data_IF_583099196525
#
_entry.id   IF_583099196525
#
_cell.length_a   1.000
_cell.length_b   1.000
_cell.length_c   1.000
_cell.angle_alpha   90.00
_cell.angle_beta   90.00
_cell.angle_gamma   90.00
#
_symmetry.space_group_name_H-M   'P 1'
#
loop_
_entity.id
_entity.type
_entity.pdbx_description
1 polymer ?
#
# COMPACT_ATOMS: atom_id res chain seq x y z
N UNK A 1 83.06 -31.44 -52.48
CA UNK A 1 82.63 -32.86 -51.89
C UNK A 1 81.12 -33.52 -51.67
N UNK A 2 80.37 -33.29 -52.30
CA UNK A 2 79.66 -35.11 -52.40
C UNK A 2 78.44 -34.80 -51.31
N UNK A 3 77.06 -34.22 -51.96
CA UNK A 3 75.94 -35.44 -51.84
C UNK A 3 75.28 -35.20 -50.66
N UNK A 4 74.06 -35.03 -51.05
CA UNK A 4 72.50 -35.57 -52.46
C UNK A 4 71.41 -36.10 -51.52
N UNK A 5 70.80 -35.63 -51.75
CA UNK A 5 69.72 -36.75 -51.70
C UNK A 5 68.04 -36.41 -51.54
N UNK A 6 67.08 -36.26 -52.32
CA UNK A 6 65.78 -36.65 -52.73
C UNK A 6 65.18 -36.61 -50.85
N UNK A 7 63.62 -36.53 -51.27
CA UNK A 7 62.80 -36.38 -51.93
C UNK A 7 61.72 -37.08 -51.24
N UNK A 8 60.42 -36.35 -51.40
CA UNK A 8 59.19 -37.17 -50.42
C UNK A 8 57.97 -36.05 -50.94
N UNK A 9 57.63 -35.83 -52.12
CA UNK A 9 56.64 -35.35 -52.64
C UNK A 9 55.59 -36.24 -52.14
N UNK A 10 54.63 -36.60 -51.12
CA UNK A 10 53.44 -37.09 -51.80
C UNK A 10 52.26 -35.95 -51.43
N UNK A 11 51.89 -36.07 -52.89
CA UNK A 11 50.38 -35.80 -53.14
C UNK A 11 49.21 -36.82 -53.39
N UNK A 12 48.45 -35.92 -51.61
CA UNK A 12 47.38 -36.60 -51.37
C UNK A 12 46.49 -36.43 -52.46
N UNK A 13 46.15 -37.39 -52.93
CA UNK A 13 44.68 -37.41 -54.03
C UNK A 13 43.59 -37.28 -53.14
N UNK A 14 42.87 -35.88 -53.00
CA UNK A 14 41.55 -35.72 -52.82
C UNK A 14 40.97 -36.53 -53.41
N UNK A 15 39.85 -37.29 -52.52
CA UNK A 15 38.77 -38.61 -52.94
C UNK A 15 37.86 -37.86 -53.39
N UNK A 16 37.43 -37.18 -54.48
CA UNK A 16 36.18 -36.68 -54.51
C UNK A 16 35.00 -37.63 -54.60
N UNK A 17 34.23 -37.14 -53.49
CA UNK A 17 33.17 -37.97 -52.85
C UNK A 17 32.58 -37.26 -54.11
N UNK A 18 32.11 -38.33 -54.86
CA UNK A 18 30.40 -38.07 -55.89
C UNK A 18 29.40 -38.05 -55.05
N UNK A 19 28.99 -36.17 -55.47
CA UNK A 19 26.88 -36.10 -54.87
C UNK A 19 26.61 -37.11 -55.85
N UNK A 20 25.69 -37.85 -55.05
CA UNK A 20 24.75 -38.67 -55.76
C UNK A 20 23.50 -37.73 -55.70
N UNK A 21 23.49 -36.98 -57.14
CA UNK A 21 22.45 -36.56 -57.46
C UNK A 21 20.95 -37.21 -57.73
N UNK A 22 20.36 -36.92 -56.18
CA UNK A 22 19.23 -37.80 -55.96
C UNK A 22 17.85 -37.10 -56.98
N UNK A 23 17.63 -37.58 -58.33
CA UNK A 23 16.36 -37.26 -58.84
C UNK A 23 15.92 -37.14 -58.19
N UNK A 24 14.58 -36.48 -57.59
CA UNK A 24 13.21 -36.85 -56.87
C UNK A 24 12.29 -36.26 -58.32
N UNK A 25 11.53 -37.56 -58.23
CA UNK A 25 10.51 -37.04 -59.37
C UNK A 25 9.81 -36.35 -58.44
N UNK A 26 9.63 -35.35 -59.77
CA UNK A 26 8.82 -33.71 -59.35
C UNK A 26 7.27 -33.97 -59.05
N UNK A 27 6.74 -35.06 -58.42
CA UNK A 27 5.70 -35.37 -57.59
C UNK A 27 6.06 -35.99 -56.68
N UNK A 28 7.00 -36.85 -56.04
CA UNK A 28 7.56 -36.76 -54.59
C UNK A 28 7.88 -35.53 -53.95
N UNK A 29 8.49 -34.49 -55.00
CA UNK A 29 8.86 -33.03 -54.70
C UNK A 29 8.05 -32.18 -54.01
N UNK A 30 6.70 -32.34 -54.75
CA UNK A 30 5.22 -31.84 -54.52
C UNK A 30 4.86 -32.22 -53.24
N UNK A 31 4.80 -33.66 -53.16
CA UNK A 31 3.92 -34.21 -52.19
C UNK A 31 4.81 -33.79 -50.56
N UNK A 32 5.83 -33.68 -50.71
CA UNK A 32 6.94 -33.17 -49.47
C UNK A 32 7.15 -31.90 -49.16
N UNK A 33 7.01 -31.11 -49.77
CA UNK A 33 6.92 -29.41 -49.86
C UNK A 33 5.22 -29.39 -49.25
N UNK A 34 4.30 -29.82 -49.72
CA UNK A 34 3.03 -29.23 -49.42
C UNK A 34 2.97 -30.43 -47.76
N UNK A 35 3.63 -31.65 -47.07
CA UNK A 35 3.45 -31.79 -45.97
C UNK A 35 4.02 -30.91 -45.27
N UNK A 36 5.13 -30.24 -45.50
CA UNK A 36 6.06 -29.88 -44.92
C UNK A 36 5.34 -27.84 -44.43
N UNK A 37 4.38 -27.52 -45.30
CA UNK A 37 3.82 -26.37 -45.55
C UNK A 37 2.11 -27.04 -44.58
N UNK A 38 1.67 -27.94 -44.53
CA UNK A 38 0.64 -28.63 -43.69
C UNK A 38 1.15 -28.71 -42.23
N UNK A 39 2.46 -29.43 -41.73
CA UNK A 39 2.79 -29.11 -40.61
C UNK A 39 3.17 -27.97 -40.00
N UNK A 40 4.05 -26.75 -40.68
CA UNK A 40 4.06 -25.26 -40.56
C UNK A 40 2.67 -24.83 -40.14
N UNK A 41 1.56 -24.78 -40.60
CA UNK A 41 0.46 -24.12 -40.79
C UNK A 41 -0.41 -24.73 -39.09
N UNK A 42 -0.11 -25.91 -38.86
CA UNK A 42 -0.76 -26.38 -37.73
C UNK A 42 -0.07 -26.10 -36.56
N UNK A 43 1.35 -25.78 -36.25
CA UNK A 43 2.35 -25.75 -35.67
C UNK A 43 2.22 -23.62 -35.43
N UNK A 44 2.11 -23.09 -36.71
CA UNK A 44 2.04 -21.82 -36.44
C UNK A 44 0.06 -21.58 -35.87
N UNK A 45 -0.98 -22.42 -36.43
CA UNK A 45 -2.06 -21.89 -35.95
C UNK A 45 -2.35 -22.61 -34.22
N UNK A 46 -1.40 -23.21 -34.12
CA UNK A 46 -1.69 -23.91 -32.28
C UNK A 46 -0.79 -22.61 -31.60
N UNK A 47 0.22 -21.70 -31.91
CA UNK A 47 0.87 -21.12 -31.00
C UNK A 47 0.35 -20.15 -31.34
N UNK A 48 -0.47 -19.33 -32.43
CA UNK A 48 -1.10 -18.61 -32.62
C UNK A 48 -2.77 -18.31 -31.58
N UNK A 49 -3.30 -19.82 -31.77
CA UNK A 49 -4.34 -20.15 -30.51
C UNK A 49 -4.13 -19.48 -29.16
N UNK A 50 -2.76 -20.53 -28.91
CA UNK A 50 -2.37 -20.35 -27.27
C UNK A 50 -2.43 -18.89 -26.78
N UNK A 51 -1.80 -17.98 -27.89
CA UNK A 51 -0.99 -16.57 -27.37
C UNK A 51 -2.28 -15.48 -27.79
N UNK A 52 -3.11 -15.91 -28.48
CA UNK A 52 -4.85 -14.85 -28.57
C UNK A 52 -6.01 -15.35 -27.58
N UNK A 53 -5.76 -16.88 -26.43
CA UNK A 53 -7.32 -16.98 -25.75
C UNK A 53 -6.41 -16.39 -24.81
N UNK A 54 -5.29 -16.17 -24.01
CA UNK A 54 -5.29 -15.36 -23.06
C UNK A 54 -5.75 -14.22 -22.53
N UNK A 55 -7.01 -14.23 -21.83
CA UNK A 55 -7.27 -12.67 -21.60
C UNK A 55 -6.09 -11.70 -20.54
N UNK A 56 -5.45 -10.94 -21.26
CA UNK A 56 -4.58 -10.01 -20.37
C UNK A 56 -5.58 -9.69 -18.96
N UNK A 57 -4.98 -10.53 -17.84
CA UNK A 57 -4.90 -10.43 -16.66
C UNK A 57 -4.22 -8.91 -16.06
N UNK A 58 -5.18 -8.15 -16.37
CA UNK A 58 -4.66 -6.57 -15.98
C UNK A 58 -5.24 -6.35 -14.31
N UNK A 59 -4.52 -7.09 -13.37
CA UNK A 59 -4.16 -6.86 -12.25
C UNK A 59 -4.07 -5.32 -11.95
N UNK A 60 -5.26 -4.95 -12.02
CA UNK A 60 -5.57 -3.23 -11.60
C UNK A 60 -5.56 -3.28 -9.96
N UNK A 61 -4.16 -3.23 -9.58
CA UNK A 61 -3.75 -2.80 -7.95
C UNK A 61 -4.30 -1.39 -8.11
N UNK A 62 -5.32 -1.60 -7.18
CA UNK A 62 -5.87 -0.02 -6.25
C UNK A 62 -5.95 0.04 -4.95
N UNK A 63 -4.28 0.29 -4.77
CA UNK A 63 -3.75 0.72 -3.41
C UNK A 63 -5.06 1.51 -2.88
N UNK A 64 -5.63 0.54 -2.01
CA UNK A 64 -6.89 1.07 -0.35
C UNK A 64 -6.28 1.98 -0.17
N UNK A 65 -7.49 3.30 0.10
CA UNK A 65 -7.24 4.49 0.61
C UNK A 65 -7.21 4.25 2.28
N UNK A 66 -6.74 4.73 3.00
CA UNK A 66 -7.05 4.56 4.66
C UNK A 66 -7.44 6.14 4.48
N UNK A 67 -8.51 6.30 5.18
CA UNK A 67 -9.31 7.47 5.60
C UNK A 67 -10.11 7.30 6.88
N UNK A 68 -10.09 8.62 7.53
CA UNK A 68 -11.22 8.55 8.65
C UNK A 68 -11.63 9.35 8.79
N UNK A 69 -12.65 10.07 9.82
CA UNK A 69 -13.19 11.06 10.07
C UNK A 69 -13.72 11.06 11.31
N UNK A 70 -13.40 12.48 12.20
CA UNK A 70 -14.03 13.00 13.43
C UNK A 70 -15.39 13.08 13.27
N UNK A 71 -16.12 12.59 14.34
CA UNK A 71 -17.70 13.02 14.99
C UNK A 71 -17.20 13.66 16.27
N UNK A 72 -18.05 14.24 16.17
CA UNK A 72 -18.35 15.35 17.76
C UNK A 72 -19.32 16.10 17.66
N UNK A 73 -19.71 16.58 18.90
CA UNK A 73 -20.90 17.07 19.46
C UNK A 73 -20.19 18.08 20.29
N UNK A 74 -20.42 19.50 19.63
CA UNK A 74 -20.23 21.01 20.15
C UNK A 74 -21.20 21.92 20.45
N UNK A 75 -21.11 22.50 21.90
CA UNK A 75 -22.35 23.09 22.21
C UNK A 75 -21.57 25.04 22.42
N UNK A 76 -21.77 25.55 21.33
CA UNK A 76 -20.82 26.79 21.43
C UNK A 76 -21.77 28.19 22.61
N UNK A 77 -22.80 27.34 23.23
CA UNK A 77 -23.34 28.34 24.38
C UNK A 77 -22.79 27.72 25.77
N UNK A 78 -22.44 26.34 25.93
CA UNK A 78 -21.46 26.41 27.27
C UNK A 78 -20.32 26.03 26.82
N UNK A 79 -19.77 25.60 25.96
CA UNK A 79 -18.21 25.31 25.71
C UNK A 79 -18.00 23.83 25.76
N UNK A 80 -18.76 23.22 26.17
CA UNK A 80 -18.88 21.63 25.76
C UNK A 80 -18.77 20.90 24.61
N UNK A 81 -17.89 20.22 24.87
CA UNK A 81 -17.70 19.14 23.63
C UNK A 81 -17.73 17.74 24.36
N UNK A 82 -18.66 17.11 23.52
CA UNK A 82 -18.64 15.47 23.73
C UNK A 82 -18.90 14.61 22.61
N UNK A 83 -19.07 13.41 22.97
CA UNK A 83 -19.14 12.63 22.20
C UNK A 83 -18.04 12.20 21.03
N UNK A 84 -16.83 12.93 21.24
CA UNK A 84 -15.66 12.74 20.07
C UNK A 84 -15.24 10.91 20.20
N UNK A 85 -15.57 10.82 18.75
CA UNK A 85 -15.12 9.84 18.13
C UNK A 85 -14.55 9.22 16.94
N UNK A 86 -14.00 8.29 16.72
CA UNK A 86 -13.59 8.29 14.68
C UNK A 86 -13.95 7.49 14.37
N UNK A 87 -14.44 7.85 12.87
CA UNK A 87 -15.36 6.92 11.92
C UNK A 87 -13.87 6.30 11.00
N UNK A 88 -13.89 5.25 10.64
CA UNK A 88 -13.00 4.90 9.54
C UNK A 88 -13.82 4.70 8.14
N UNK A 89 -14.06 5.36 7.59
CA UNK A 89 -13.81 5.94 6.19
C UNK A 89 -13.70 5.43 5.02
N UNK A 90 -12.68 4.07 5.42
CA UNK A 90 -11.94 3.51 4.28
C UNK A 90 -12.59 2.03 3.86
N UNK A 91 -12.00 1.40 2.90
CA UNK A 91 -12.79 0.56 2.89
C UNK A 91 -12.03 -1.06 3.57
N UNK A 92 -11.18 -0.69 4.25
CA UNK A 92 -9.92 -1.83 5.03
C UNK A 92 -10.11 -1.58 6.39
N UNK A 93 -9.85 -2.39 7.30
CA UNK A 93 -9.65 -2.15 8.91
C UNK A 93 -8.35 -1.03 9.08
N UNK A 94 -8.71 -0.57 10.40
CA UNK A 94 -7.48 0.37 10.45
C UNK A 94 -7.23 0.34 11.96
N UNK A 95 -6.00 1.39 11.95
CA UNK A 95 -5.88 1.43 13.76
C UNK A 95 -5.92 2.79 13.35
N UNK A 96 -6.66 3.48 14.60
CA UNK A 96 -6.79 4.94 14.42
C UNK A 96 -6.10 5.64 15.81
N UNK A 97 -5.36 7.48 15.59
CA UNK A 97 -4.97 7.38 16.50
C UNK A 97 -5.66 9.27 16.90
N UNK A 98 -5.30 9.68 17.78
CA UNK A 98 -6.04 11.20 17.93
C UNK A 98 -5.43 12.09 18.30
N UNK A 99 -4.81 13.49 18.20
CA UNK A 99 -3.86 14.50 18.16
C UNK A 99 -5.14 15.45 19.20
N UNK A 100 -4.95 15.69 20.25
CA UNK A 100 -5.83 17.11 20.59
C UNK A 100 -4.96 18.00 20.80
N UNK A 101 -5.27 19.36 20.30
CA UNK A 101 -4.15 20.48 19.73
C UNK A 101 -5.70 21.80 20.02
N UNK A 102 -4.78 22.39 21.39
CA UNK A 102 -5.70 23.14 22.40
C UNK A 102 -5.19 24.81 21.97
N UNK A 103 -5.67 25.34 21.80
CA UNK A 103 -5.58 26.98 21.46
C UNK A 103 -6.86 28.14 21.34
N UNK A 104 -6.27 29.38 21.50
CA UNK A 104 -7.98 30.29 21.86
C UNK A 104 -7.98 30.95 20.74
N UNK A 105 -9.07 31.38 20.66
CA UNK A 105 -10.02 31.72 19.28
C UNK A 105 -10.69 33.64 20.12
N UNK A 106 -10.65 34.40 18.72
CA UNK A 106 -11.91 35.51 19.18
C UNK A 106 -12.63 34.89 19.44
N UNK A 107 -13.87 36.22 19.13
CA UNK A 107 -15.35 36.20 19.39
C UNK A 107 -15.79 35.93 17.49
N UNK A 108 -14.51 35.96 16.82
CA UNK A 108 -15.09 35.70 14.92
C UNK A 108 -14.31 34.14 14.93
N UNK A 109 -13.98 33.22 15.89
CA UNK A 109 -13.48 32.26 15.38
C UNK A 109 -12.01 31.92 15.01
N UNK A 110 -11.39 33.47 15.03
CA UNK A 110 -9.61 33.94 14.38
C UNK A 110 -8.89 33.11 15.79
N UNK A 111 -7.84 32.22 15.54
CA UNK A 111 -6.47 32.14 16.39
C UNK A 111 -5.83 33.14 17.08
N UNK A 112 -5.91 33.52 18.38
CA UNK A 112 -5.32 34.09 19.03
C UNK A 112 -4.10 33.55 19.69
N UNK A 113 -3.49 34.81 20.37
CA UNK A 113 -1.89 34.13 21.50
C UNK A 113 -2.57 33.64 22.67
N UNK A 114 -2.13 33.21 23.87
CA UNK A 114 -2.06 32.77 25.00
C UNK A 114 -2.01 31.65 24.93
N UNK A 115 -1.50 30.67 26.15
CA UNK A 115 -1.66 29.58 26.53
C UNK A 115 -3.15 28.81 26.33
N UNK A 116 -3.59 27.43 26.54
CA UNK A 116 -4.81 26.75 26.44
C UNK A 116 -4.09 25.55 26.63
N UNK A 117 -4.62 25.23 28.13
CA UNK A 117 -4.54 23.87 28.22
C UNK A 117 -5.14 22.59 28.25
N UNK A 118 -4.94 21.61 27.67
CA UNK A 118 -5.98 20.63 27.84
C UNK A 118 -6.69 20.55 28.84
N UNK A 119 -8.40 20.45 28.96
CA UNK A 119 -8.90 19.91 30.05
C UNK A 119 -8.50 18.65 30.44
N UNK A 120 -8.86 18.31 31.77
CA UNK A 120 -8.24 16.89 32.30
C UNK A 120 -9.53 16.14 32.05
N UNK A 121 -9.16 14.79 31.25
CA UNK A 121 -10.60 13.75 31.16
C UNK A 121 -9.93 12.54 31.00
N UNK A 122 -10.73 11.52 31.35
CA UNK A 122 -10.80 10.45 31.28
C UNK A 122 -10.37 9.49 30.03
N UNK A 123 -9.50 9.19 28.69
CA UNK A 123 -9.99 8.62 27.64
C UNK A 123 -10.94 7.42 28.09
N UNK A 124 -11.63 7.28 26.85
CA UNK A 124 -12.98 6.03 26.91
C UNK A 124 -11.92 4.89 26.86
N UNK A 125 -12.85 4.10 27.06
CA UNK A 125 -12.19 2.05 26.63
C UNK A 125 -11.78 2.01 25.34
N UNK A 126 -10.48 1.28 25.74
CA UNK A 126 -9.65 1.04 24.31
C UNK A 126 -8.71 2.11 23.94
N UNK A 127 -8.91 3.01 24.34
CA UNK A 127 -7.81 4.43 24.18
C UNK A 127 -6.66 4.12 25.39
N UNK A 128 -5.37 4.16 24.66
CA UNK A 128 -4.56 4.55 25.79
C UNK A 128 -3.33 5.93 24.79
N UNK A 129 -2.98 6.54 25.66
CA UNK A 129 -2.29 8.32 25.81
C UNK A 129 -0.96 7.35 25.42
N UNK A 130 -0.25 8.51 24.29
CA UNK A 130 1.52 7.75 24.49
C UNK A 130 2.03 8.81 23.59
N UNK A 131 3.14 9.81 24.14
CA UNK A 131 3.60 10.97 23.47
C UNK A 131 2.81 12.13 23.37
N UNK A 132 1.83 12.02 23.66
CA UNK A 132 0.75 13.44 23.65
C UNK A 132 -0.23 13.28 22.29
N UNK A 133 0.01 11.56 22.04
CA UNK A 133 -1.18 11.22 20.93
C UNK A 133 -1.95 10.21 21.61
N UNK A 134 -3.63 9.70 21.26
CA UNK A 134 -4.49 8.88 21.90
C UNK A 134 -4.21 7.68 20.58
N UNK A 135 -4.36 6.66 21.01
CA UNK A 135 -4.43 5.52 20.03
C UNK A 135 -5.73 4.65 20.57
N UNK A 136 -6.38 4.05 19.88
CA UNK A 136 -7.59 3.20 19.71
C UNK A 136 -6.88 1.61 19.53
N UNK A 137 -6.98 1.06 20.56
CA UNK A 137 -6.07 -0.53 20.08
C UNK A 137 -6.83 -1.37 19.69
N UNK A 138 -8.19 -1.51 19.44
CA UNK A 138 -8.88 -2.19 18.35
C UNK A 138 -8.61 -1.80 16.51
N UNK A 139 -8.62 -3.23 16.20
CA UNK A 139 -8.72 -2.33 14.50
C UNK A 139 -10.08 -2.34 14.39
N UNK A 140 -10.59 -0.81 13.71
CA UNK A 140 -11.70 -0.42 13.01
C UNK A 140 -12.20 -0.83 11.95
N UNK A 141 -13.05 -1.58 11.86
CA UNK A 141 -13.77 -1.90 10.44
C UNK A 141 -14.28 -0.92 9.48
N UNK A 142 -14.28 -1.07 8.25
CA UNK A 142 -15.03 0.03 7.15
C UNK A 142 -15.91 0.49 8.26
N UNK A 143 -16.10 1.90 7.65
CA UNK A 143 -17.84 2.17 8.11
C UNK A 143 -17.68 2.31 9.63
N UNK A 144 -17.15 1.71 10.84
CA UNK A 144 -17.62 1.51 11.70
C UNK A 144 -16.66 2.55 12.62
N UNK A 145 -16.72 3.10 13.71
CA UNK A 145 -16.94 4.00 14.96
C UNK A 145 -15.23 3.02 15.51
N UNK A 146 -14.44 3.77 16.28
CA UNK A 146 -13.82 3.40 17.34
C UNK A 146 -14.89 3.71 18.87
N UNK A 147 -14.45 3.29 19.64
CA UNK A 147 -14.91 3.93 21.05
C UNK A 147 -15.24 5.27 21.30
N UNK A 148 -15.76 5.83 22.19
CA UNK A 148 -15.78 7.49 22.47
C UNK A 148 -14.20 7.76 23.18
N UNK A 149 -14.03 8.47 22.94
CA UNK A 149 -11.94 9.25 23.08
C UNK A 149 -12.78 10.08 24.73
N UNK A 150 -13.51 11.24 23.96
CA UNK A 150 -13.86 12.22 24.97
C UNK A 150 -15.49 11.84 25.43
N UNK A 151 -15.93 11.39 26.30
CA UNK A 151 -17.15 11.88 26.57
C UNK A 151 -17.63 13.32 26.71
N UNK A 152 -17.38 13.67 27.55
CA UNK A 152 -17.73 15.43 27.77
C UNK A 152 -16.70 16.08 28.51
N UNK A 153 -15.96 16.79 27.87
CA UNK A 153 -15.00 18.15 28.74
C UNK A 153 -15.39 19.68 28.21
N UNK A 154 -15.99 20.43 28.98
CA UNK A 154 -15.17 22.13 29.32
C UNK A 154 -14.55 22.81 29.40
N UNK A 155 -15.05 23.77 27.81
CA UNK A 155 -13.72 24.11 27.38
C UNK A 155 -14.00 25.55 28.30
N UNK A 156 -12.89 26.22 28.09
CA UNK A 156 -13.11 27.90 28.79
C UNK A 156 -13.36 28.81 27.69
N UNK A 157 -14.98 28.88 28.17
CA UNK A 157 -15.52 30.00 27.17
C UNK A 157 -14.77 31.62 27.29
N UNK A 158 -14.22 32.27 28.10
CA UNK A 158 -13.86 33.44 28.76
C UNK A 158 -12.59 33.21 29.30
N UNK A 159 -11.18 33.82 28.58
CA UNK A 159 -10.33 33.91 29.19
C UNK A 159 -9.85 35.15 29.58
N UNK A 160 -9.82 35.69 31.26
CA UNK A 160 -9.57 36.86 31.90
C UNK A 160 -8.38 37.75 31.70
N UNK A 161 -6.67 36.84 31.15
CA UNK A 161 -6.08 37.54 31.21
C UNK A 161 -5.37 38.54 30.01
N UNK A 162 -4.15 39.10 29.68
CA UNK A 162 -3.98 40.01 28.90
C UNK A 162 -4.41 39.86 27.54
N UNK A 163 -4.27 38.09 27.28
CA UNK A 163 -4.47 37.76 25.38
C UNK A 163 -6.32 37.18 25.60
N UNK A 164 -7.25 37.41 26.28
CA UNK A 164 -8.45 37.00 26.61
C UNK A 164 -8.72 35.70 25.54
N UNK A 165 -10.00 35.72 24.93
CA UNK A 165 -10.64 34.74 24.03
C UNK A 165 -11.51 33.56 24.71
N UNK A 166 -11.44 32.59 24.06
CA UNK A 166 -12.18 31.57 24.52
C UNK A 166 -11.24 30.23 24.45
N UNK A 167 -11.10 29.04 24.37
CA UNK A 167 -10.48 28.02 24.32
C UNK A 167 -11.55 27.26 23.05
N UNK A 168 -10.47 26.72 22.11
CA UNK A 168 -10.75 25.92 21.43
C UNK A 168 -9.99 24.25 21.05
N UNK A 169 -10.54 23.39 20.64
CA UNK A 169 -9.71 22.10 20.49
C UNK A 169 -10.48 21.61 19.02
N UNK A 170 -8.73 21.37 18.41
CA UNK A 170 -8.35 20.44 17.33
C UNK A 170 -8.41 19.55 17.53
N UNK A 171 -9.34 18.30 17.21
CA UNK A 171 -9.13 16.86 17.01
C UNK A 171 -8.91 16.28 15.51
N UNK A 172 -7.79 16.59 15.55
CA UNK A 172 -6.79 15.90 14.54
C UNK A 172 -6.55 14.24 14.59
N UNK A 173 -7.19 13.25 13.81
CA UNK A 173 -7.21 11.88 13.49
C UNK A 173 -6.39 11.40 12.57
N UNK A 174 -5.77 10.48 12.58
CA UNK A 174 -4.82 9.30 11.40
C UNK A 174 -5.26 8.09 11.68
N UNK A 175 -5.44 7.54 10.38
CA UNK A 175 -5.82 6.02 10.64
C UNK A 175 -4.64 5.57 9.83
N UNK A 176 -4.55 4.37 9.77
CA UNK A 176 -3.48 3.66 9.52
C UNK A 176 -3.99 1.90 9.16
N UNK A 177 -3.60 1.44 8.05
CA UNK A 177 -4.18 -0.13 7.93
C UNK A 177 -3.88 -0.84 8.52
N UNK A 178 -4.72 -1.69 9.34
CA UNK A 178 -3.91 -2.75 10.66
C UNK A 178 -3.25 -3.65 10.11
N UNK A 179 -3.02 -3.97 9.15
CA UNK A 179 -2.09 -5.09 8.66
C UNK A 179 -1.62 -4.52 7.00
N UNK A 180 -0.43 -5.33 7.13
CA UNK A 180 0.57 -5.24 7.99
C UNK A 180 1.38 -4.94 9.08
N UNK A 181 1.23 -5.53 9.95
CA UNK A 181 2.26 -4.73 11.12
C UNK A 181 3.51 -3.66 10.68
N UNK A 182 3.85 -4.29 9.88
CA UNK A 182 5.00 -3.28 8.92
C UNK A 182 4.34 -1.71 8.43
N UNK A 183 3.29 -2.08 8.17
CA UNK A 183 2.47 -0.29 7.92
C UNK A 183 2.24 0.41 9.21
N UNK A 184 2.21 -0.34 10.48
CA UNK A 184 1.86 0.59 11.82
C UNK A 184 3.41 1.26 12.05
N UNK A 185 4.19 0.19 12.18
CA UNK A 185 6.09 0.61 12.17
C UNK A 185 6.65 1.48 11.66
N UNK A 186 5.77 1.07 10.38
CA UNK A 186 6.71 2.45 9.22
C UNK A 186 5.90 3.75 9.69
N UNK A 187 4.44 3.99 10.11
CA UNK A 187 3.82 5.27 10.37
C UNK A 187 4.47 5.71 11.40
N UNK A 188 4.25 4.79 12.74
CA UNK A 188 4.24 5.40 14.10
C UNK A 188 5.19 4.90 14.69
N UNK A 189 6.47 3.72 14.25
CA UNK A 189 7.63 3.53 15.19
C UNK A 189 7.92 2.04 15.06
N UNK A 190 9.00 1.71 14.98
CA UNK A 190 9.50 0.20 15.27
C UNK A 190 8.89 0.13 16.85
N UNK A 191 8.51 0.54 17.55
CA UNK A 191 7.92 0.29 18.99
C UNK A 191 6.54 -0.50 18.95
N UNK A 192 5.88 -0.21 17.87
CA UNK A 192 4.42 -0.62 18.19
C UNK A 192 4.56 -1.48 17.50
N UNK A 193 3.36 -2.55 18.11
CA UNK A 193 3.03 -3.82 17.77
C UNK A 193 2.29 -4.21 17.67
N UNK A 194 1.75 -5.88 16.99
CA UNK A 194 0.47 -6.03 16.89
C UNK A 194 0.23 -7.76 17.75
N UNK A 195 -0.58 -7.25 18.94
CA UNK A 195 -1.15 -8.56 19.58
C UNK A 195 -1.20 -9.79 18.94
N UNK A 196 -1.65 -10.95 19.48
CA UNK A 196 -1.85 -12.33 19.05
C UNK A 196 -3.65 -12.06 18.81
N UNK A 197 -4.10 -11.01 19.74
CA UNK A 197 -5.66 -11.01 19.15
C UNK A 197 -5.83 -10.23 18.39
N UNK A 198 -4.75 -8.80 17.49
CA UNK A 198 -4.99 -8.31 16.40
C UNK A 198 -5.10 -6.92 17.45
N UNK A 199 -5.13 -6.82 18.42
CA UNK A 199 -5.26 -5.90 19.02
C UNK A 199 -3.64 -4.56 18.69
N UNK A 200 -3.78 -3.64 19.14
CA UNK A 200 -2.40 -2.48 18.99
C UNK A 200 -2.39 -2.78 19.97
N UNK A 201 -0.11 -3.06 20.13
CA UNK A 201 0.49 -3.31 21.67
C UNK A 201 1.09 -1.36 21.43
N UNK A 202 0.67 -0.40 22.45
CA UNK A 202 1.14 0.79 22.27
C UNK A 202 2.46 0.52 23.32
N UNK A 203 3.60 1.47 23.00
CA UNK A 203 4.91 1.32 23.53
C UNK A 203 4.36 2.21 25.28
N UNK A 204 5.27 1.82 26.38
CA UNK A 204 4.82 1.79 27.41
C UNK A 204 5.72 3.40 27.28
#
# INVERSE_FOLDING_TARGET
MKNGKYQGRHEAKAAFCGQKKIHLNGRLTAMVIATVMLLALAIGGTVAWLTDTSPAVVNTFTPSQVKCEVEETFNNKTGVKSNVQVKNTSDIPAFIRVKLVTYRTNGKGQHIGGTAELPVFNPGSGWVEHNGYYYYTQPVQPQNFTGILIEEITLENRYTDADGGRQAIDVMAEAIQSVPEAAVQDAWGNSFSINPDGSLKVPN
#
